data_IF_814517727003
#
_entry.id   IF_814517727003
#
_cell.length_a   1.000
_cell.length_b   1.000
_cell.length_c   1.000
_cell.angle_alpha   90.00
_cell.angle_beta   90.00
_cell.angle_gamma   90.00
#
_symmetry.space_group_name_H-M   'P 1'
#
loop_
_entity.id
_entity.type
_entity.pdbx_description
1 polymer ?
#
# COMPACT_ATOMS: atom_id res chain seq x y z
N UNK A 1 -33.66 13.51 -26.34
CA UNK A 1 -33.33 12.62 -25.35
C UNK A 1 -32.62 11.66 -26.86
N UNK A 2 -31.08 11.80 -27.04
CA UNK A 2 -30.24 11.13 -27.53
C UNK A 2 -28.24 11.01 -26.96
N UNK A 3 -28.25 11.53 -26.13
CA UNK A 3 -27.14 11.67 -25.30
C UNK A 3 -26.24 11.06 -24.10
N UNK A 4 -27.45 10.00 -23.34
CA UNK A 4 -27.07 9.56 -22.32
C UNK A 4 -26.67 7.64 -22.39
N UNK A 5 -26.71 7.35 -23.72
CA UNK A 5 -26.71 5.90 -23.64
C UNK A 5 -24.92 5.40 -24.30
N UNK A 6 -24.15 6.57 -24.53
CA UNK A 6 -23.25 6.07 -24.46
C UNK A 6 -21.87 5.66 -23.61
N UNK A 7 -22.24 6.06 -22.07
CA UNK A 7 -21.21 5.91 -21.03
C UNK A 7 -21.61 4.48 -19.97
N UNK A 8 -22.34 3.90 -20.43
CA UNK A 8 -22.55 2.82 -20.35
C UNK A 8 -22.40 1.31 -20.78
N UNK A 9 -22.01 1.35 -21.60
CA UNK A 9 -21.40 -0.10 -22.33
C UNK A 9 -19.74 -0.34 -22.23
N UNK A 10 -19.21 0.52 -21.62
CA UNK A 10 -17.14 0.64 -21.68
C UNK A 10 -16.91 0.55 -20.81
N UNK A 11 -17.60 0.05 -19.39
CA UNK A 11 -17.23 -0.41 -18.26
C UNK A 11 -16.75 -1.95 -18.35
N UNK A 12 -17.20 -2.86 -18.88
CA UNK A 12 -17.73 -4.37 -18.98
C UNK A 12 -16.27 -5.29 -19.68
N UNK A 13 -14.98 -4.46 -19.70
CA UNK A 13 -14.06 -5.17 -20.11
C UNK A 13 -12.99 -5.08 -19.19
N UNK A 14 -13.21 -5.27 -18.25
CA UNK A 14 -12.09 -5.94 -17.03
C UNK A 14 -12.46 -7.36 -16.88
N UNK A 15 -11.27 -8.17 -18.04
CA UNK A 15 -11.28 -9.59 -17.79
C UNK A 15 -11.12 -10.32 -16.83
N UNK A 16 -11.87 -10.97 -16.37
CA UNK A 16 -11.96 -11.86 -15.53
C UNK A 16 -10.76 -12.70 -15.32
N UNK A 17 -9.58 -11.89 -14.17
CA UNK A 17 -8.03 -12.22 -13.94
C UNK A 17 -8.75 -13.87 -13.34
N UNK A 18 -8.31 -15.04 -14.28
CA UNK A 18 -8.34 -15.68 -13.88
C UNK A 18 -7.51 -16.39 -12.03
N UNK A 19 -8.32 -17.01 -10.97
CA UNK A 19 -7.96 -17.22 -9.95
C UNK A 19 -6.93 -18.44 -10.36
N UNK A 20 -6.15 -18.16 -10.44
CA UNK A 20 -4.83 -19.40 -11.14
C UNK A 20 -4.53 -19.78 -9.60
N UNK A 21 -4.42 -20.63 -8.51
CA UNK A 21 -3.82 -21.19 -7.22
C UNK A 21 -2.76 -20.30 -6.85
N UNK A 22 -2.87 -19.54 -6.05
CA UNK A 22 -2.36 -18.48 -5.84
C UNK A 22 -1.28 -19.19 -4.33
N UNK A 23 -1.39 -20.34 -4.04
CA UNK A 23 -1.42 -21.14 -2.85
C UNK A 23 0.01 -21.58 -2.84
N UNK A 24 0.58 -22.07 -4.13
CA UNK A 24 2.08 -22.56 -4.48
C UNK A 24 3.34 -21.72 -4.21
N UNK A 25 2.83 -20.35 -4.90
CA UNK A 25 3.93 -19.41 -5.25
C UNK A 25 3.13 -18.07 -4.50
N UNK A 26 3.21 -17.31 -3.44
CA UNK A 26 3.61 -16.34 -2.66
C UNK A 26 2.81 -15.32 -3.61
N UNK A 27 2.52 -13.99 -2.79
CA UNK A 27 1.73 -13.10 -3.40
C UNK A 27 3.26 -12.25 -4.23
N UNK A 28 2.73 -11.30 -5.11
CA UNK A 28 3.55 -10.64 -6.08
C UNK A 28 3.63 -8.70 -5.37
N UNK A 29 2.34 -8.65 -4.84
CA UNK A 29 2.12 -7.64 -3.87
C UNK A 29 2.81 -7.03 -3.07
N UNK A 30 3.77 -8.51 -2.12
CA UNK A 30 4.50 -8.34 -0.96
C UNK A 30 5.32 -7.87 -1.11
N UNK A 31 6.31 -6.85 -1.49
CA UNK A 31 7.34 -6.61 -1.71
C UNK A 31 7.88 -5.51 -0.92
N UNK A 32 9.18 -5.91 -0.19
CA UNK A 32 10.00 -5.11 0.11
C UNK A 32 10.38 -5.31 1.58
N UNK A 33 10.83 -4.76 2.58
CA UNK A 33 11.16 -5.05 3.89
C UNK A 33 9.96 -5.36 5.06
N UNK A 34 9.25 -6.00 5.38
CA UNK A 34 8.29 -6.26 5.71
C UNK A 34 7.98 -7.46 7.26
N UNK A 35 7.55 -7.20 8.08
CA UNK A 35 6.92 -8.41 8.87
C UNK A 35 6.41 -10.01 8.39
N UNK A 36 5.74 -9.33 7.64
CA UNK A 36 4.97 -11.06 6.59
C UNK A 36 5.73 -11.25 5.28
N UNK A 37 6.73 -10.78 5.11
CA UNK A 37 7.78 -11.26 4.13
C UNK A 37 8.08 -12.58 3.76
N UNK A 38 7.67 -13.67 4.56
CA UNK A 38 7.66 -14.99 4.06
C UNK A 38 6.94 -15.59 3.30
N UNK A 39 5.21 -14.26 3.07
CA UNK A 39 4.05 -14.26 1.99
C UNK A 39 4.85 -13.73 0.48
N UNK A 40 6.03 -13.39 0.50
CA UNK A 40 6.22 -12.31 -0.66
C UNK A 40 6.76 -13.71 -1.67
N UNK A 41 6.21 -13.26 -3.06
CA UNK A 41 6.59 -14.07 -3.98
C UNK A 41 8.10 -13.70 -4.71
N UNK A 42 8.03 -12.44 -4.94
CA UNK A 42 9.42 -12.27 -5.96
C UNK A 42 10.34 -11.31 -4.22
N UNK A 43 9.73 -10.41 -3.89
CA UNK A 43 10.81 -9.76 -2.90
C UNK A 43 9.91 -9.45 -1.53
N UNK A 44 10.19 -11.09 -0.71
CA UNK A 44 9.92 -9.77 1.29
C UNK A 44 11.31 -10.36 1.54
N UNK A 45 11.72 -9.14 2.05
CA UNK A 45 13.12 -9.26 3.00
C UNK A 45 12.27 -9.25 4.71
N UNK A 46 12.91 -10.06 5.61
CA UNK A 46 12.83 -9.68 6.91
C UNK A 46 13.86 -8.58 7.23
N UNK A 47 12.55 -7.33 8.29
CA UNK A 47 13.28 -6.20 8.64
C UNK A 47 14.50 -6.52 9.40
N UNK A 48 15.61 -6.23 9.29
CA UNK A 48 17.24 -5.75 10.17
C UNK A 48 17.29 -5.38 11.66
N UNK A 49 17.50 -6.10 12.40
CA UNK A 49 17.30 -5.46 13.87
C UNK A 49 18.94 -5.86 14.26
N UNK A 50 19.12 -4.90 15.36
CA UNK A 50 20.72 -4.77 16.24
C UNK A 50 20.80 -6.13 16.62
N UNK A 51 21.85 -6.72 16.19
CA UNK A 51 22.74 -8.05 16.91
C UNK A 51 22.22 -9.61 16.00
N UNK A 52 20.81 -9.40 14.51
CA UNK A 52 20.98 -9.99 13.37
C UNK A 52 22.82 -10.26 12.91
N UNK A 53 22.63 -11.72 12.32
CA UNK A 53 24.23 -11.71 12.08
C UNK A 53 23.53 -12.57 10.78
N UNK A 54 22.74 -12.67 9.96
CA UNK A 54 22.26 -12.75 8.37
C UNK A 54 20.76 -11.91 8.46
N UNK A 55 20.70 -12.01 7.05
CA UNK A 55 20.18 -11.31 6.42
C UNK A 55 18.76 -12.45 5.26
N UNK A 56 17.60 -12.32 5.79
CA UNK A 56 16.47 -13.35 5.55
C UNK A 56 15.78 -12.62 4.14
N UNK A 57 16.11 -13.24 2.45
CA UNK A 57 15.12 -12.95 1.65
C UNK A 57 14.17 -14.14 1.42
N UNK A 58 12.44 -13.82 0.93
CA UNK A 58 12.15 -14.78 0.25
C UNK A 58 11.71 -14.56 -1.06
N UNK A 59 11.91 -15.11 -2.50
CA UNK A 59 12.11 -14.36 -3.31
C UNK A 59 11.35 -15.64 -4.60
N UNK A 60 12.04 -15.87 -5.68
CA UNK A 60 11.33 -16.35 -7.20
C UNK A 60 12.16 -17.21 -6.63
N UNK A 61 12.72 -18.95 -7.01
CA UNK A 61 13.20 -19.59 -7.16
C UNK A 61 14.86 -19.19 -7.85
N UNK A 62 15.55 -19.49 -8.21
CA UNK A 62 16.96 -19.01 -8.78
C UNK A 62 17.01 -17.55 -8.74
N UNK A 63 16.48 -17.03 -7.88
CA UNK A 63 17.05 -15.93 -7.11
C UNK A 63 18.35 -15.50 -6.36
N UNK A 64 19.02 -14.46 -7.20
CA UNK A 64 20.58 -14.66 -7.11
C UNK A 64 20.33 -13.48 -6.07
N UNK A 65 20.52 -13.34 -4.78
CA UNK A 65 20.96 -11.89 -3.69
C UNK A 65 22.16 -11.25 -3.69
N UNK A 66 22.09 -9.71 -3.83
CA UNK A 66 23.75 -8.91 -3.83
C UNK A 66 23.13 -8.03 -2.76
N UNK A 67 24.17 -7.78 -1.78
CA UNK A 67 24.15 -7.22 -0.22
C UNK A 67 25.13 -5.99 -0.57
N UNK A 68 24.84 -5.19 -0.19
CA UNK A 68 25.62 -3.80 -0.34
C UNK A 68 25.73 -3.27 1.49
N UNK A 69 26.62 -3.07 1.76
CA UNK A 69 26.77 -1.86 2.82
C UNK A 69 26.84 -0.35 3.04
N UNK A 70 26.33 0.31 3.56
CA UNK A 70 26.64 1.69 3.31
C UNK A 70 27.89 2.28 3.92
N UNK A 71 29.15 2.16 3.65
CA UNK A 71 30.53 2.24 4.44
C UNK A 71 30.96 3.84 3.17
N UNK A 72 32.15 4.17 4.59
CA UNK A 72 33.17 5.56 3.95
C UNK A 72 31.67 6.79 2.65
N UNK A 73 30.99 6.82 2.82
CA UNK A 73 29.80 7.26 1.95
C UNK A 73 29.52 6.88 0.71
N UNK A 74 29.31 5.53 0.60
CA UNK A 74 29.16 5.22 -0.44
C UNK A 74 28.79 3.29 -0.34
N UNK A 75 28.10 2.75 -1.30
CA UNK A 75 27.30 1.90 -1.10
C UNK A 75 28.58 0.82 -1.60
N UNK A 76 29.33 0.26 -0.56
CA UNK A 76 29.77 -1.33 -0.93
C UNK A 76 29.30 -2.57 -1.02
N UNK A 77 30.05 -3.18 -2.26
CA UNK A 77 29.62 -4.39 -2.07
C UNK A 77 29.71 -5.62 -1.36
N UNK A 78 29.37 -6.30 -0.28
CA UNK A 78 29.73 -7.59 0.31
C UNK A 78 30.23 -8.15 -0.38
N UNK A 79 31.60 -8.23 0.32
CA UNK A 79 32.52 -9.66 -0.57
C UNK A 79 32.96 -10.66 0.60
N UNK A 80 33.28 -12.25 -0.39
CA UNK A 80 34.15 -12.71 0.22
C UNK A 80 35.54 -13.18 0.22
N UNK A 81 35.84 -13.03 1.05
CA UNK A 81 37.74 -13.25 1.22
C UNK A 81 37.74 -15.27 0.62
N UNK A 82 38.29 -15.11 -0.68
CA UNK A 82 38.64 -16.72 -1.00
C UNK A 82 39.95 -16.44 -0.21
N UNK A 83 40.02 -17.91 0.30
CA UNK A 83 41.19 -19.04 1.46
C UNK A 83 41.55 -19.72 0.60
N UNK A 84 42.91 -19.60 0.15
CA UNK A 84 43.91 -20.63 -0.57
C UNK A 84 43.24 -22.24 -0.34
N UNK A 85 42.73 -23.09 -1.50
CA UNK A 85 42.79 -24.19 -1.11
C UNK A 85 40.82 -24.93 -1.04
N UNK A 86 40.10 -24.00 -1.17
CA UNK A 86 38.46 -24.46 -1.18
C UNK A 86 38.12 -24.63 -2.53
N UNK A 87 37.24 -26.06 -3.04
CA UNK A 87 37.19 -26.12 -4.17
C UNK A 87 35.85 -25.12 -4.45
N UNK A 88 36.10 -23.83 -5.04
CA UNK A 88 34.91 -22.80 -5.09
C UNK A 88 34.56 -23.11 -6.67
N UNK A 89 32.77 -23.95 -6.85
CA UNK A 89 32.91 -23.93 -8.04
C UNK A 89 32.08 -22.86 -8.60
N UNK A 90 32.54 -22.12 -9.44
CA UNK A 90 32.40 -21.34 -10.72
C UNK A 90 32.56 -21.36 -11.83
N UNK A 91 31.81 -22.02 -12.37
CA UNK A 91 31.88 -22.37 -14.04
C UNK A 91 33.09 -21.21 -14.72
N UNK A 92 34.15 -21.51 -14.92
CA UNK A 92 34.77 -20.79 -16.26
C UNK A 92 35.74 -19.54 -15.08
N UNK A 93 37.43 -19.92 -15.74
CA UNK A 93 38.38 -19.33 -15.33
C UNK A 93 38.67 -19.90 -13.56
N UNK A 94 39.96 -20.97 -14.07
CA UNK A 94 41.23 -21.06 -13.07
C UNK A 94 42.37 -20.13 -13.39
N UNK A 95 42.26 -19.02 -12.81
CA UNK A 95 44.10 -18.33 -12.84
C UNK A 95 45.06 -18.68 -11.97
N UNK A 96 46.09 -19.58 -12.21
CA UNK A 96 47.05 -20.65 -11.43
C UNK A 96 47.81 -18.61 -10.90
N UNK A 97 47.86 -17.93 -9.53
CA UNK A 97 48.22 -16.95 -9.62
C UNK A 97 48.00 -16.13 -8.08
N UNK A 98 48.87 -16.07 -7.30
CA UNK A 98 48.48 -15.40 -5.61
C UNK A 98 48.09 -13.99 -6.09
N UNK A 99 46.48 -13.71 -5.51
CA UNK A 99 46.07 -12.33 -5.19
C UNK A 99 44.99 -13.09 -4.32
N UNK A 100 45.14 -12.01 -3.21
CA UNK A 100 43.64 -12.23 -2.46
C UNK A 100 42.43 -11.64 -3.08
N UNK A 101 42.02 -12.19 -3.56
CA UNK A 101 40.93 -11.87 -4.51
C UNK A 101 39.63 -11.55 -3.57
N UNK A 102 39.15 -10.48 -3.55
CA UNK A 102 37.56 -10.28 -2.67
C UNK A 102 36.63 -10.48 -4.21
N UNK A 103 36.17 -11.54 -4.10
CA UNK A 103 34.96 -12.15 -4.97
C UNK A 103 33.56 -11.58 -4.63
N UNK A 104 32.10 -11.13 -5.08
CA UNK A 104 31.04 -10.54 -4.85
C UNK A 104 30.24 -11.99 -4.23
N UNK A 105 29.90 -11.61 -2.61
CA UNK A 105 29.68 -12.57 -1.88
C UNK A 105 27.83 -12.59 -2.58
N UNK A 106 27.43 -13.47 -3.27
CA UNK A 106 26.03 -13.67 -3.84
C UNK A 106 25.70 -15.40 -3.58
N UNK A 107 24.20 -15.25 -2.98
CA UNK A 107 23.51 -16.67 -2.74
C UNK A 107 22.39 -16.94 -3.29
N UNK A 108 22.26 -18.07 -4.03
CA UNK A 108 21.37 -18.13 -4.65
C UNK A 108 20.23 -18.91 -4.13
N UNK A 109 18.62 -18.51 -4.61
CA UNK A 109 17.56 -19.27 -3.78
C UNK A 109 17.56 -20.54 -4.32
N UNK A 110 17.12 -21.52 -3.35
CA UNK A 110 16.64 -23.13 -3.22
C UNK A 110 15.51 -22.72 -4.24
N UNK A 111 15.08 -24.10 -4.51
CA UNK A 111 13.74 -24.42 -5.05
C UNK A 111 12.51 -23.83 -3.78
N UNK A 112 12.84 -23.88 -2.58
CA UNK A 112 11.79 -23.18 -2.08
C UNK A 112 12.10 -21.68 -1.76
N UNK A 113 12.40 -20.83 -2.34
CA UNK A 113 12.68 -19.60 -2.90
C UNK A 113 13.37 -18.62 -1.66
N UNK A 114 14.03 -19.16 -0.67
CA UNK A 114 14.47 -18.53 0.56
C UNK A 114 16.28 -18.69 0.27
N UNK A 115 16.19 -17.35 0.49
CA UNK A 115 17.80 -16.82 0.71
C UNK A 115 18.30 -16.35 2.27
N UNK A 116 19.09 -17.21 2.78
CA UNK A 116 19.93 -16.83 3.95
C UNK A 116 21.49 -15.81 3.76
N UNK A 117 21.56 -14.73 3.72
CA UNK A 117 22.78 -14.32 3.56
C UNK A 117 23.27 -13.97 5.00
N UNK A 118 24.68 -14.89 5.18
CA UNK A 118 25.35 -14.59 6.21
C UNK A 118 26.18 -13.38 6.28
N UNK A 119 26.15 -12.35 7.67
CA UNK A 119 27.00 -10.93 7.31
C UNK A 119 27.78 -11.64 8.48
N UNK A 120 29.25 -10.81 8.00
CA UNK A 120 30.49 -10.74 8.57
C UNK A 120 30.85 -10.23 10.36
N UNK A 121 29.92 -9.26 10.66
CA UNK A 121 29.57 -8.95 12.10
C UNK A 121 27.72 -8.61 12.31
N UNK A 122 27.52 -8.45 13.40
CA UNK A 122 26.56 -8.39 14.31
C UNK A 122 26.07 -7.05 13.86
N UNK A 123 24.94 -6.88 13.18
CA UNK A 123 24.46 -5.68 12.86
C UNK A 123 24.40 -4.60 13.78
N UNK A 124 24.69 -3.26 13.88
CA UNK A 124 24.97 -1.89 15.10
C UNK A 124 23.41 -1.27 14.42
N UNK A 125 23.25 -0.31 15.26
CA UNK A 125 21.74 1.07 14.74
C UNK A 125 22.87 1.44 14.12
N UNK A 126 21.64 2.52 13.18
CA UNK A 126 22.51 3.19 11.87
C UNK A 126 23.27 2.41 10.47
N UNK A 127 23.46 1.50 11.01
CA UNK A 127 23.90 0.39 9.76
C UNK A 127 22.99 0.24 8.95
N UNK A 128 23.45 0.57 7.05
CA UNK A 128 22.73 0.79 6.18
C UNK A 128 22.84 -0.37 5.56
N UNK A 129 21.80 -0.87 4.59
CA UNK A 129 22.00 -2.20 3.46
C UNK A 129 20.86 -2.25 2.43
N UNK A 130 21.66 -2.38 1.44
CA UNK A 130 21.08 -2.52 0.31
C UNK A 130 21.27 -3.76 -0.45
N UNK A 131 19.70 -4.46 -1.01
CA UNK A 131 19.69 -5.58 -1.48
C UNK A 131 18.90 -5.15 -3.00
N UNK A 132 19.82 -6.10 -3.58
CA UNK A 132 19.40 -6.02 -5.01
C UNK A 132 19.34 -7.78 -5.45
N UNK A 133 17.92 -8.38 -5.99
CA UNK A 133 17.78 -9.64 -6.32
C UNK A 133 17.76 -9.55 -7.91
N UNK A 134 18.60 -10.50 -8.50
CA UNK A 134 18.42 -10.96 -10.24
C UNK A 134 18.13 -12.19 -10.58
N UNK A 135 17.29 -12.75 -11.37
CA UNK A 135 16.96 -13.60 -11.81
C UNK A 135 17.46 -14.18 -13.42
N UNK A 136 18.51 -14.90 -13.94
CA UNK A 136 19.34 -14.89 -15.16
C UNK A 136 19.83 -13.48 -15.20
N UNK A 137 20.08 -12.79 -14.85
CA UNK A 137 20.71 -11.72 -14.93
C UNK A 137 19.78 -10.80 -15.03
N UNK A 138 18.69 -10.64 -14.84
CA UNK A 138 17.86 -9.47 -14.94
C UNK A 138 17.31 -8.97 -13.57
N UNK A 139 16.92 -7.70 -13.40
CA UNK A 139 16.84 -7.12 -11.97
C UNK A 139 15.46 -7.60 -12.06
N UNK A 140 14.97 -8.22 -10.45
CA UNK A 140 14.17 -8.83 -10.22
C UNK A 140 13.11 -7.55 -9.35
N UNK A 141 14.25 -7.33 -7.95
CA UNK A 141 13.83 -6.42 -6.90
C UNK A 141 14.81 -5.82 -6.31
N UNK A 142 15.01 -4.75 -5.49
CA UNK A 142 15.39 -4.34 -4.42
C UNK A 142 14.66 -3.27 -3.62
N UNK A 143 15.64 -3.21 -2.47
CA UNK A 143 14.90 -2.17 -1.43
C UNK A 143 16.22 -2.00 -0.67
N UNK A 144 16.18 -1.04 0.75
CA UNK A 144 17.17 -0.12 1.22
C UNK A 144 16.34 -0.45 2.33
N UNK A 145 17.44 -0.53 3.30
CA UNK A 145 16.78 -1.00 5.06
C UNK A 145 18.31 -0.06 6.16
N UNK A 146 17.82 0.94 6.74
CA UNK A 146 18.65 1.32 7.74
C UNK A 146 18.31 0.60 9.04
N UNK A 147 19.17 0.04 9.93
CA UNK A 147 18.95 -0.42 10.94
C UNK A 147 18.42 0.41 12.02
N UNK A 148 16.70 0.33 12.73
CA UNK A 148 16.43 0.89 13.87
C UNK A 148 15.76 2.76 13.09
N UNK A 149 15.91 2.82 12.07
CA UNK A 149 15.00 3.75 11.59
C UNK A 149 14.47 3.86 10.61
N UNK A 150 14.93 2.58 9.75
CA UNK A 150 13.76 2.06 8.73
C UNK A 150 12.41 1.39 9.45
N UNK A 151 11.12 1.42 8.34
CA UNK A 151 9.58 0.84 9.30
C UNK A 151 9.49 -0.26 8.03
N UNK A 152 9.10 -1.24 8.88
CA UNK A 152 8.36 -2.60 7.83
C UNK A 152 7.16 -1.70 6.75
N UNK A 153 7.29 -1.84 5.45
CA UNK A 153 6.42 -1.40 5.10
C UNK A 153 4.95 -1.66 5.16
N UNK A 154 4.75 -3.10 5.98
CA UNK A 154 3.00 -3.09 5.54
C UNK A 154 2.72 -2.56 7.32
N UNK A 155 3.37 -1.98 7.97
CA UNK A 155 2.84 -1.20 9.08
C UNK A 155 2.91 0.29 8.57
N UNK A 156 3.59 0.93 7.37
CA UNK A 156 3.53 2.04 6.52
C UNK A 156 2.04 1.99 5.79
N UNK A 157 1.94 0.89 4.86
CA UNK A 157 0.54 0.38 4.72
C UNK A 157 -0.74 0.65 5.50
N UNK A 158 -0.66 -0.02 6.77
CA UNK A 158 -1.47 0.57 7.96
C UNK A 158 -1.51 2.25 8.25
N UNK A 159 -0.59 2.44 8.80
CA UNK A 159 -0.86 3.84 8.72
C UNK A 159 -1.74 4.57 7.98
N UNK A 160 -1.48 4.61 6.74
CA UNK A 160 -2.01 5.04 5.58
C UNK A 160 -3.37 4.82 5.28
N UNK A 161 -3.63 3.91 5.07
CA UNK A 161 -4.93 3.27 5.64
C UNK A 161 -6.24 3.69 6.67
N UNK A 162 -5.19 3.93 7.70
CA UNK A 162 -6.02 4.71 8.95
C UNK A 162 -5.88 6.08 8.63
N UNK A 163 -5.00 7.00 8.40
CA UNK A 163 -4.79 8.43 7.95
C UNK A 163 -6.40 8.59 6.93
N UNK A 164 -6.17 7.36 6.05
CA UNK A 164 -7.22 7.77 4.96
C UNK A 164 -8.85 7.70 5.41
N UNK A 165 -8.90 6.90 6.16
CA UNK A 165 -10.58 6.69 7.16
C UNK A 165 -10.71 7.80 7.75
N UNK A 166 -9.42 8.37 8.83
CA UNK A 166 -9.77 9.40 9.44
C UNK A 166 -10.19 10.68 8.84
N UNK A 167 -9.54 11.00 7.63
CA UNK A 167 -9.57 12.36 6.51
C UNK A 167 -11.05 11.95 6.07
N UNK A 168 -11.26 11.08 5.60
CA UNK A 168 -13.10 10.46 4.96
C UNK A 168 -14.07 10.41 5.65
N UNK A 169 -13.69 10.25 7.21
CA UNK A 169 -14.31 10.51 8.47
C UNK A 169 -14.70 11.88 9.01
N UNK A 170 -13.50 12.62 8.89
CA UNK A 170 -13.44 14.43 8.80
C UNK A 170 -14.41 14.72 7.74
N UNK A 171 -14.64 14.46 6.59
CA UNK A 171 -15.30 15.06 5.09
C UNK A 171 -16.55 15.07 5.46
N UNK A 172 -17.03 13.72 6.13
CA UNK A 172 -18.49 12.76 6.04
C UNK A 172 -18.52 14.17 7.07
N UNK A 173 -18.32 14.23 8.24
CA UNK A 173 -18.77 15.00 9.47
C UNK A 173 -18.87 16.78 9.00
N UNK A 174 -17.96 16.99 7.93
CA UNK A 174 -18.34 18.17 7.52
C UNK A 174 -19.29 18.36 6.81
N UNK A 175 -19.45 17.36 5.83
CA UNK A 175 -20.66 17.26 5.15
C UNK A 175 -22.22 17.21 5.70
N UNK A 176 -22.26 16.38 7.03
CA UNK A 176 -23.59 16.26 7.92
C UNK A 176 -23.40 17.46 8.91
N UNK A 177 -22.39 18.10 9.05
CA UNK A 177 -23.03 19.08 9.70
C UNK A 177 -23.13 20.71 8.26
N UNK A 178 -22.44 20.71 7.41
CA UNK A 178 -23.17 21.44 5.99
C UNK A 178 -24.79 21.17 5.83
N UNK A 179 -24.98 20.13 5.88
CA UNK A 179 -26.26 19.48 5.74
C UNK A 179 -27.52 20.16 6.73
N UNK A 180 -26.62 19.67 8.17
CA UNK A 180 -27.47 20.71 9.18
C UNK A 180 -27.46 21.69 9.19
N UNK A 181 -26.31 22.79 9.12
CA UNK A 181 -26.71 24.34 8.68
C UNK A 181 -27.67 24.63 7.27
N UNK A 182 -27.81 23.96 6.10
CA UNK A 182 -28.74 24.22 5.57
C UNK A 182 -30.32 23.54 5.72
N UNK A 183 -30.01 22.59 6.36
CA UNK A 183 -31.61 22.38 7.22
C UNK A 183 -32.71 23.37 8.06
N UNK A 184 -31.16 23.63 9.06
CA UNK A 184 -31.35 25.25 9.63
C UNK A 184 -31.73 26.22 9.00
N UNK A 185 -31.00 26.51 8.26
CA UNK A 185 -31.46 27.92 7.39
C UNK A 185 -32.94 27.57 6.36
N UNK A 186 -32.96 26.71 5.86
CA UNK A 186 -34.44 26.19 5.05
C UNK A 186 -35.85 26.34 6.23
N UNK A 187 -35.57 25.64 7.40
CA UNK A 187 -36.10 25.19 8.86
C UNK A 187 -36.68 27.11 9.24
N UNK A 188 -35.81 28.06 8.97
CA UNK A 188 -35.73 29.56 9.27
C UNK A 188 -36.48 30.28 8.46
N UNK A 189 -36.28 29.97 7.15
CA UNK A 189 -36.48 30.70 6.06
C UNK A 189 -38.16 30.17 6.29
N UNK A 190 -38.66 29.05 6.61
CA UNK A 190 -39.98 28.37 6.14
C UNK A 190 -40.47 29.18 7.45
N UNK A 191 -40.08 29.50 8.83
CA UNK A 191 -40.37 29.61 10.04
C UNK A 191 -40.68 31.30 9.67
N UNK A 192 -40.06 32.06 8.55
CA UNK A 192 -40.15 33.77 8.64
C UNK A 192 -41.18 33.67 7.29
N UNK A 193 -41.28 32.78 6.50
CA UNK A 193 -42.29 33.00 5.15
C UNK A 193 -43.72 33.16 6.21
N UNK A 194 -44.05 31.60 6.93
CA UNK A 194 -44.89 31.36 7.23
C UNK A 194 -45.52 32.98 8.43
N UNK A 195 -44.33 33.28 9.28
CA UNK A 195 -44.44 34.87 9.81
C UNK A 195 -44.99 35.59 8.92
N UNK A 196 -44.76 35.74 7.74
CA UNK A 196 -45.04 36.94 6.71
C UNK A 196 -46.37 36.56 5.83
N UNK A 197 -46.68 35.52 6.29
CA UNK A 197 -48.20 35.39 6.22
C UNK A 197 -49.44 36.15 6.88
N UNK A 198 -49.20 37.19 6.26
CA UNK A 198 -50.17 38.35 7.21
C UNK A 198 -51.47 37.54 7.90
N UNK A 199 -52.12 38.22 9.20
CA UNK A 199 -52.99 37.28 9.98
C UNK A 199 -54.23 37.67 9.04
N UNK A 200 -54.77 39.02 7.75
CA UNK A 200 -55.82 38.83 6.86
C UNK A 200 -55.65 37.87 5.80
N UNK A 201 -54.24 36.94 5.39
CA UNK A 201 -54.17 36.04 4.49
C UNK A 201 -55.15 34.59 5.17
N UNK A 202 -54.32 34.47 6.48
CA UNK A 202 -55.05 33.37 6.89
C UNK A 202 -56.44 33.58 7.63
N UNK A 203 -57.22 34.71 8.07
CA UNK A 203 -58.56 35.06 7.89
C UNK A 203 -59.16 34.85 6.54
N UNK A 204 -58.96 35.03 5.56
CA UNK A 204 -59.42 35.16 3.97
C UNK A 204 -60.01 33.66 4.01
N UNK A 205 -58.42 32.92 4.17
CA UNK A 205 -58.62 30.89 3.79
C UNK A 205 -59.74 30.63 4.83
N UNK A 206 -59.70 31.21 6.09
CA UNK A 206 -60.81 30.70 6.80
C UNK A 206 -62.24 30.93 6.75
N UNK A 207 -62.18 32.13 5.97
CA UNK A 207 -63.45 32.92 5.43
C UNK A 207 -64.22 32.53 3.91
N UNK A 208 -63.11 31.52 3.49
CA UNK A 208 -63.14 30.88 2.25
C UNK A 208 -64.08 29.38 2.05
N UNK A 209 -63.71 29.06 2.96
CA UNK A 209 -63.57 27.20 3.61
C UNK A 209 -64.99 27.39 4.38
N UNK A 210 -65.60 28.79 4.86
CA UNK A 210 -66.64 28.26 5.79
C UNK A 210 -67.95 28.71 4.68
N UNK A 211 -67.66 29.82 4.16
CA UNK A 211 -68.22 29.97 3.02
C UNK A 211 -68.43 29.03 2.00
N UNK A 212 -67.47 28.10 1.52
CA UNK A 212 -67.77 26.74 0.76
C UNK A 212 -68.77 25.55 1.39
N UNK A 213 -68.58 25.47 2.82
CA UNK A 213 -69.35 24.58 3.69
C UNK A 213 -70.67 25.32 3.64
N UNK A 214 -70.84 26.60 3.86
CA UNK A 214 -72.28 27.43 3.81
C UNK A 214 -73.17 27.15 2.50
N UNK A 215 -71.99 27.59 1.49
CA UNK A 215 -72.83 27.14 0.06
C UNK A 215 -73.25 25.84 0.06
N UNK A 216 -72.41 24.89 0.29
CA UNK A 216 -72.62 23.53 0.08
C UNK A 216 -73.90 22.79 1.16
N UNK A 217 -74.05 23.58 2.49
CA UNK A 217 -75.37 23.20 3.04
C UNK A 217 -76.44 23.63 2.67
N UNK A 218 -76.28 24.54 1.62
CA UNK A 218 -77.60 25.44 1.00
C UNK A 218 -78.03 25.08 -0.22
N UNK A 219 -77.25 23.93 -0.89
CA UNK A 219 -77.43 23.59 -2.16
C UNK A 219 -77.95 21.48 -1.76
N UNK A 220 -78.01 21.35 -0.72
CA UNK A 220 -78.30 19.69 -0.16
C UNK A 220 -79.70 20.37 0.24
#
# INVERSE_FOLDING_TARGET
MKNKLMLAATLLTVGVATNVKAEVYGNQRIWGFRTDWQQGRDFGAKPIHKGDNEIKVKTAPEAVLTVYEWKNNKWELIKDEVRNGGTYSHETYREEGGSNDQIPRRVLSGGDGLITFPLKKNVQLGDKYKLILTVGGFYLAGGEWTVGESIPKDEEERDEAEIQKFIDGLEQKERESEEQKYAEELFKQQQQEAAKKTWHQRLSDSIQDQWWNFKDWWKG
#
